data_IF_635879985888
#
_entry.id   IF_635879985888
#
_cell.length_a   1.000
_cell.length_b   1.000
_cell.length_c   1.000
_cell.angle_alpha   90.00
_cell.angle_beta   90.00
_cell.angle_gamma   90.00
#
_symmetry.space_group_name_H-M   'P 1'
#
loop_
_entity.id
_entity.type
_entity.pdbx_description
1 polymer ?
#
# COMPACT_ATOMS: atom_id res chain seq x y z
N UNK A 1 -14.18 -12.39 -4.74
CA UNK A 1 -13.00 -10.90 -5.11
C UNK A 1 -11.83 -11.37 -5.69
N UNK A 2 -11.75 -11.86 -4.67
CA UNK A 2 -9.79 -12.46 -4.90
C UNK A 2 -9.77 -13.31 -6.02
N UNK A 3 -10.20 -14.18 -5.75
CA UNK A 3 -9.78 -14.96 -6.99
C UNK A 3 -10.43 -14.78 -8.35
N UNK A 4 -11.60 -13.38 -8.56
CA UNK A 4 -11.57 -12.49 -9.93
C UNK A 4 -10.72 -11.78 -10.14
N UNK A 5 -10.02 -11.13 -9.39
CA UNK A 5 -8.54 -10.65 -9.59
C UNK A 5 -7.48 -11.60 -9.99
N UNK A 6 -7.84 -12.30 -9.19
CA UNK A 6 -6.46 -13.22 -9.70
C UNK A 6 -6.73 -14.06 -11.42
N UNK A 7 -7.99 -14.04 -11.45
CA UNK A 7 -8.45 -14.47 -13.51
C UNK A 7 -7.86 -12.73 -14.04
N UNK A 8 -8.45 -11.74 -13.45
CA UNK A 8 -7.78 -10.93 -14.55
C UNK A 8 -6.27 -10.44 -14.47
N UNK A 9 -5.34 -10.92 -12.98
CA UNK A 9 -4.29 -10.73 -13.54
C UNK A 9 -2.97 -11.79 -14.46
N UNK A 10 -3.88 -12.83 -14.35
CA UNK A 10 -3.58 -14.09 -15.41
C UNK A 10 -3.26 -13.73 -16.34
N UNK A 11 -4.95 -13.11 -17.04
CA UNK A 11 -5.18 -12.61 -18.59
C UNK A 11 -4.15 -11.24 -18.46
N UNK A 12 -4.42 -10.54 -17.92
CA UNK A 12 -3.55 -9.46 -17.45
C UNK A 12 -2.48 -8.53 -16.96
N UNK A 13 -1.45 -9.42 -16.92
CA UNK A 13 -0.52 -9.45 -15.86
C UNK A 13 0.24 -7.75 -15.53
N UNK A 14 -0.11 -7.34 -16.61
CA UNK A 14 0.46 -5.65 -16.22
C UNK A 14 -0.54 -4.72 -16.00
N UNK A 15 -1.86 -5.24 -15.84
CA UNK A 15 -3.05 -4.07 -14.93
C UNK A 15 -2.74 -4.06 -13.74
N UNK A 16 -2.00 -2.94 -13.20
CA UNK A 16 -1.39 -1.97 -12.04
C UNK A 16 -2.59 -2.34 -11.16
N UNK A 17 -3.99 -1.87 -11.41
CA UNK A 17 -5.46 -1.53 -10.83
C UNK A 17 -5.49 -3.09 -9.86
N UNK A 18 -5.37 -3.90 -10.96
CA UNK A 18 -6.00 -5.53 -10.18
C UNK A 18 -5.02 -6.13 -9.38
N UNK A 19 -3.47 -5.45 -9.27
CA UNK A 19 -2.83 -5.68 -8.00
C UNK A 19 -3.15 -5.17 -7.11
N UNK A 20 -3.14 -3.77 -6.99
CA UNK A 20 -3.63 -3.00 -6.62
C UNK A 20 -4.77 -3.15 -5.37
N UNK A 21 -5.84 -3.91 -6.48
CA UNK A 21 -7.39 -4.19 -5.73
C UNK A 21 -6.98 -5.51 -4.71
N UNK A 22 -6.52 -6.70 -5.22
CA UNK A 22 -5.81 -8.11 -4.67
C UNK A 22 -5.40 -7.71 -3.35
N UNK A 23 -4.79 -6.60 -3.35
CA UNK A 23 -3.62 -6.16 -2.11
C UNK A 23 -4.42 -5.56 -1.23
N UNK A 24 -5.58 -5.21 -1.54
CA UNK A 24 -6.71 -4.27 -0.20
C UNK A 24 -7.02 -5.35 -0.04
N UNK A 25 -7.94 -6.41 -0.98
CA UNK A 25 -8.24 -7.56 -0.21
C UNK A 25 -7.65 -8.43 0.45
N UNK A 26 -6.24 -8.72 0.40
CA UNK A 26 -5.57 -9.20 1.02
C UNK A 26 -5.41 -8.72 2.60
N UNK A 27 -5.03 -7.13 2.72
CA UNK A 27 -5.09 -7.11 3.55
C UNK A 27 -6.37 -6.63 4.46
N UNK A 28 -7.33 -7.08 4.07
CA UNK A 28 -8.88 -7.15 4.51
C UNK A 28 -9.00 -8.46 5.06
N UNK A 29 -8.31 -8.92 4.51
CA UNK A 29 -8.15 -11.37 5.33
C UNK A 29 -7.13 -10.52 5.74
N UNK A 30 -6.08 -10.26 6.24
CA UNK A 30 -5.19 -9.89 7.44
C UNK A 30 -4.14 -10.55 6.92
N UNK A 31 -3.82 -10.72 5.65
CA UNK A 31 -3.06 -11.48 5.00
C UNK A 31 -1.99 -10.27 4.40
N UNK A 32 -1.13 -9.63 5.41
CA UNK A 32 -0.44 -8.72 5.10
C UNK A 32 0.80 -8.87 4.49
N UNK A 33 1.49 -9.86 4.49
CA UNK A 33 2.50 -10.10 3.67
C UNK A 33 2.29 -10.07 2.09
N UNK A 34 1.28 -10.76 1.92
CA UNK A 34 0.63 -11.00 0.47
C UNK A 34 0.33 -10.03 -0.54
N UNK A 35 -0.51 -8.85 0.78
CA UNK A 35 -0.47 -7.51 -0.01
C UNK A 35 0.24 -6.42 -0.02
N UNK A 36 1.12 -6.85 0.65
CA UNK A 36 2.85 -5.93 0.70
C UNK A 36 3.22 -6.46 -0.82
N UNK A 37 3.47 -7.78 -1.19
CA UNK A 37 3.16 -8.19 -2.43
C UNK A 37 2.96 -7.40 -3.59
N UNK A 38 1.96 -7.53 -3.79
CA UNK A 38 0.94 -7.44 -4.46
C UNK A 38 1.21 -5.28 -4.73
N UNK A 39 1.29 -4.53 -3.48
CA UNK A 39 1.43 -3.43 -3.33
C UNK A 39 2.73 -3.04 -3.98
N UNK A 40 3.87 -3.81 -3.79
CA UNK A 40 5.05 -4.13 -4.86
C UNK A 40 4.77 -3.95 -5.98
N UNK A 41 4.37 -4.91 -6.57
CA UNK A 41 3.97 -5.19 -8.13
C UNK A 41 3.36 -4.23 -8.64
N UNK A 42 2.53 -3.71 -8.24
CA UNK A 42 1.68 -2.07 -8.51
C UNK A 42 2.41 -1.07 -9.07
N UNK A 43 3.12 -0.57 -7.93
CA UNK A 43 4.16 -0.09 -7.44
C UNK A 43 5.30 0.05 -8.34
N UNK A 44 6.15 -1.21 -8.50
CA UNK A 44 6.80 -1.30 -10.18
C UNK A 44 6.01 -1.01 -11.06
N UNK A 45 5.32 -1.23 -11.46
CA UNK A 45 4.49 -0.70 -12.77
C UNK A 45 3.82 0.84 -12.72
N UNK A 46 3.65 1.29 -11.87
CA UNK A 46 3.47 2.47 -11.37
C UNK A 46 3.81 3.52 -10.66
N UNK A 47 5.28 3.74 -10.84
CA UNK A 47 6.04 4.47 -9.36
C UNK A 47 5.43 6.01 -9.16
N UNK A 48 4.47 6.43 -9.33
CA UNK A 48 3.55 7.26 -8.88
C UNK A 48 2.39 7.43 -8.30
N UNK A 49 1.98 5.66 -8.18
CA UNK A 49 0.94 5.86 -7.81
C UNK A 49 0.59 5.10 -5.97
N UNK A 50 0.19 6.75 -5.60
CA UNK A 50 0.31 7.55 -4.40
C UNK A 50 -0.77 6.24 -3.80
N UNK A 51 -2.30 5.90 -4.02
CA UNK A 51 -2.79 4.95 -2.97
C UNK A 51 -1.65 4.00 -2.87
N UNK A 52 -1.49 3.21 -3.40
CA UNK A 52 -0.68 1.90 -3.08
C UNK A 52 0.64 2.39 -2.04
N UNK A 53 1.61 2.94 -2.64
CA UNK A 53 2.15 4.10 -1.38
C UNK A 53 1.39 3.81 -0.05
N UNK A 54 0.18 4.72 -0.12
CA UNK A 54 -0.12 4.71 1.35
C UNK A 54 -0.98 3.33 2.08
N UNK A 55 -1.47 2.69 1.05
CA UNK A 55 -1.90 1.46 1.46
C UNK A 55 -0.59 0.48 2.00
N UNK A 56 0.41 0.33 1.40
CA UNK A 56 1.47 -0.13 1.43
C UNK A 56 1.89 0.33 2.77
N UNK A 57 1.93 1.25 3.09
CA UNK A 57 2.72 1.99 4.32
C UNK A 57 1.71 1.58 5.65
N UNK A 58 0.25 1.58 5.51
CA UNK A 58 -0.54 1.20 6.32
C UNK A 58 -0.44 0.04 6.69
N UNK A 59 -0.30 -1.16 5.73
CA UNK A 59 -0.09 -2.27 5.77
C UNK A 59 1.45 -2.81 7.10
N UNK A 60 2.55 -2.24 6.22
CA UNK A 60 3.97 -2.03 7.35
C UNK A 60 3.57 -1.97 8.49
N UNK A 61 2.83 -0.90 8.75
CA UNK A 61 2.64 -0.17 10.29
C UNK A 61 2.16 -1.43 11.13
N UNK A 62 0.70 -1.98 9.86
CA UNK A 62 0.18 -3.19 10.82
C UNK A 62 0.78 -4.45 11.27
N UNK A 63 2.18 -4.43 10.33
CA UNK A 63 3.09 -5.78 10.75
C UNK A 63 3.98 -4.92 11.67
N UNK A 64 4.04 -3.57 11.92
CA UNK A 64 5.38 -3.63 12.98
C UNK A 64 6.63 -2.72 12.36
N UNK A 65 6.20 -2.47 11.30
CA UNK A 65 7.26 -2.38 10.11
C UNK A 65 7.43 -0.93 10.12
N UNK A 66 7.14 -0.04 11.35
CA UNK A 66 7.46 1.29 11.10
C UNK A 66 7.94 2.33 10.41
N UNK A 67 9.23 1.70 10.54
CA UNK A 67 10.24 2.55 9.35
C UNK A 67 10.09 2.78 8.13
N UNK A 68 9.55 1.56 7.40
CA UNK A 68 8.68 0.73 6.03
C UNK A 68 7.89 1.56 5.86
N UNK A 69 6.65 1.56 6.90
CA UNK A 69 5.57 2.77 6.93
C UNK A 69 5.38 3.89 6.62
N UNK A 70 6.35 4.31 7.76
CA UNK A 70 6.71 6.27 7.26
C UNK A 70 7.75 6.38 6.22
N UNK A 71 8.06 5.72 5.58
CA UNK A 71 8.36 6.06 4.47
C UNK A 71 7.54 5.46 3.61
N UNK A 72 6.79 5.18 3.35
CA UNK A 72 5.86 4.96 2.30
C UNK A 72 4.50 6.10 2.71
N UNK A 73 4.05 6.10 4.03
CA UNK A 73 3.12 7.21 3.85
C UNK A 73 4.03 8.68 3.65
N UNK A 74 5.28 8.91 3.88
CA UNK A 74 6.04 10.38 3.16
C UNK A 74 5.78 10.36 1.69
N UNK A 75 5.82 9.03 1.20
CA UNK A 75 6.00 9.26 -0.78
C UNK A 75 4.55 9.36 -1.08
N UNK A 76 3.47 8.67 -0.39
CA UNK A 76 2.13 8.77 -0.69
C UNK A 76 1.95 10.38 -0.50
N UNK A 77 2.52 11.49 0.25
CA UNK A 77 2.17 12.71 0.91
C UNK A 77 2.90 13.67 -0.05
N UNK A 78 4.11 13.38 -0.27
CA UNK A 78 4.57 13.61 -1.64
C UNK A 78 3.96 13.70 -3.11
N UNK A 79 3.21 12.88 -3.41
CA UNK A 79 2.43 12.11 -4.63
C UNK A 79 1.05 12.76 -4.48
N UNK A 80 0.59 13.66 -3.22
CA UNK A 80 -0.43 14.29 -2.69
C UNK A 80 -1.63 13.59 -2.22
N UNK A 81 -1.38 12.57 -1.42
CA UNK A 81 -1.99 12.20 -0.33
C UNK A 81 -2.06 13.09 1.00
N UNK A 82 -3.21 13.87 1.23
CA UNK A 82 -2.90 15.09 2.09
C UNK A 82 -2.78 14.15 3.39
N UNK A 83 -3.44 12.77 3.78
CA UNK A 83 -4.18 12.17 4.81
C UNK A 83 -2.98 11.63 5.41
N UNK A 84 -1.70 11.57 4.46
CA UNK A 84 -0.51 10.54 4.79
C UNK A 84 0.06 11.77 5.60
N UNK A 85 0.00 13.06 5.94
CA UNK A 85 0.86 13.68 6.59
C UNK A 85 0.31 13.49 7.82
N UNK A 86 -1.24 13.31 8.11
CA UNK A 86 -1.92 13.49 9.36
C UNK A 86 -1.25 12.32 10.07
N UNK A 87 -0.93 11.13 9.66
CA UNK A 87 -1.02 10.05 10.38
C UNK A 87 0.75 9.88 10.53
N UNK A 88 1.38 10.61 9.75
CA UNK A 88 2.74 10.49 10.07
C UNK A 88 2.81 11.53 11.12
N UNK A 89 2.24 12.55 11.61
CA UNK A 89 2.27 13.15 12.58
C UNK A 89 2.47 12.62 13.94
N UNK A 90 1.91 11.35 14.10
CA UNK A 90 1.74 10.57 14.99
C UNK A 90 2.63 9.69 15.16
N UNK A 91 3.43 9.70 14.45
CA UNK A 91 5.14 9.02 14.55
C UNK A 91 5.90 10.09 14.69
N UNK A 92 5.78 11.19 14.51
CA UNK A 92 7.07 12.47 14.38
C UNK A 92 6.92 13.45 15.63
N UNK A 93 5.68 13.62 16.12
CA UNK A 93 5.02 14.65 17.39
C UNK A 93 5.68 13.65 18.50
N UNK A 94 6.88 14.87 19.01
CA UNK A 94 7.18 14.82 20.35
C UNK A 94 6.34 14.62 21.58
N UNK A 95 6.02 14.36 22.24
CA UNK A 95 4.82 14.60 23.34
C UNK A 95 5.32 15.19 24.47
N UNK A 96 4.58 16.32 24.79
CA UNK A 96 5.38 17.26 26.01
C UNK A 96 5.14 16.76 27.41
#
# INVERSE_FOLDING_TARGET
>A
MKSDLDHVISLAPDFVYAYYNRANVLAMLKDYRAAIADHDKAIELNKEFAEAYFNRGLTHIFLGNNKNGIADLSKAGELGIVSAYNILKRFTEVPE
#
